data_IF_794632283953
#
_entry.id   IF_794632283953
#
_cell.length_a   1.000
_cell.length_b   1.000
_cell.length_c   1.000
_cell.angle_alpha   90.00
_cell.angle_beta   90.00
_cell.angle_gamma   90.00
#
_symmetry.space_group_name_H-M   'P 1'
#
loop_
_entity.id
_entity.type
_entity.pdbx_description
1 polymer ?
#
# COMPACT_ATOMS: atom_id res chain seq x y z
N UNK A 1 36.23 20.00 -37.18
CA UNK A 1 35.58 19.50 -35.75
C UNK A 1 34.04 18.83 -35.65
N UNK A 2 34.40 17.54 -35.70
CA UNK A 2 33.24 16.75 -35.92
C UNK A 2 32.46 16.65 -34.90
N UNK A 3 31.04 17.37 -35.27
CA UNK A 3 29.89 17.26 -34.46
C UNK A 3 29.35 16.07 -34.12
N UNK A 4 28.76 15.49 -33.01
CA UNK A 4 28.80 13.99 -32.56
C UNK A 4 27.01 14.10 -32.83
N UNK A 5 26.33 13.33 -33.60
CA UNK A 5 25.05 13.10 -33.46
C UNK A 5 24.18 12.97 -32.20
N UNK A 6 22.88 13.45 -32.16
CA UNK A 6 22.06 12.75 -31.15
C UNK A 6 22.15 11.72 -30.26
N UNK A 7 22.70 10.79 -31.39
CA UNK A 7 22.17 9.08 -30.89
C UNK A 7 23.66 8.72 -30.16
N UNK A 8 25.12 9.77 -30.88
CA UNK A 8 26.18 9.44 -30.68
C UNK A 8 26.56 9.65 -28.80
N UNK A 9 25.59 10.78 -28.74
CA UNK A 9 25.66 11.48 -27.27
C UNK A 9 24.94 10.78 -26.14
N UNK A 10 23.61 10.27 -26.82
CA UNK A 10 23.24 9.24 -25.80
C UNK A 10 23.41 8.38 -25.27
N UNK A 11 24.57 7.40 -26.63
CA UNK A 11 24.77 6.06 -26.01
C UNK A 11 26.48 6.25 -25.02
N UNK A 12 27.22 7.35 -25.32
CA UNK A 12 28.03 7.78 -24.02
C UNK A 12 27.49 8.26 -23.23
N UNK A 13 26.84 8.81 -22.99
CA UNK A 13 25.99 8.92 -21.61
C UNK A 13 25.32 8.19 -20.69
N UNK A 14 24.34 6.98 -21.49
CA UNK A 14 23.97 5.77 -20.87
C UNK A 14 25.14 4.60 -20.85
N UNK A 15 26.13 4.58 -21.18
CA UNK A 15 27.69 3.96 -20.70
C UNK A 15 28.31 4.16 -19.16
N UNK A 16 28.07 5.91 -19.05
CA UNK A 16 28.41 6.12 -17.43
C UNK A 16 27.67 5.66 -16.34
N UNK A 17 26.43 5.68 -16.74
CA UNK A 17 25.90 5.18 -15.59
C UNK A 17 25.74 3.19 -15.84
N UNK A 18 26.46 2.69 -16.34
CA UNK A 18 26.66 1.22 -16.30
C UNK A 18 25.25 0.63 -16.76
N UNK A 19 24.34 1.58 -17.68
CA UNK A 19 23.71 0.65 -18.06
C UNK A 19 23.67 0.32 -19.52
N UNK A 20 24.38 -1.01 -19.78
CA UNK A 20 24.22 -1.11 -21.02
C UNK A 20 22.78 -1.30 -22.05
N UNK A 21 22.91 -0.95 -23.22
CA UNK A 21 21.28 -0.84 -23.92
C UNK A 21 21.10 -2.42 -24.89
N UNK A 22 22.37 -3.17 -24.34
CA UNK A 22 22.73 -4.54 -24.87
C UNK A 22 22.70 -6.04 -23.50
N UNK A 23 22.19 -5.31 -22.32
CA UNK A 23 21.47 -6.45 -21.66
C UNK A 23 20.27 -6.22 -21.46
N UNK A 24 19.48 -7.36 -22.57
CA UNK A 24 17.61 -7.62 -22.14
C UNK A 24 17.23 -8.11 -21.12
N UNK A 25 18.43 -8.57 -19.94
CA UNK A 25 18.43 -9.16 -19.00
C UNK A 25 18.15 -7.92 -17.93
N UNK A 26 18.18 -6.26 -18.08
CA UNK A 26 17.69 -5.41 -17.44
C UNK A 26 16.50 -4.57 -17.47
N UNK A 27 16.06 -4.95 -18.49
CA UNK A 27 14.20 -4.63 -18.88
C UNK A 27 13.47 -5.69 -17.76
N UNK A 28 12.86 -4.41 -16.67
CA UNK A 28 12.29 -4.41 -15.74
C UNK A 28 10.77 -4.20 -16.81
N UNK A 29 10.14 -4.85 -16.99
CA UNK A 29 8.74 -4.38 -17.48
C UNK A 29 8.08 -3.52 -16.61
N UNK A 30 6.85 -2.45 -17.14
CA UNK A 30 6.22 -2.28 -16.00
C UNK A 30 5.46 -2.95 -15.49
N UNK A 31 4.58 -4.53 -15.95
CA UNK A 31 4.55 -5.10 -15.43
C UNK A 31 5.24 -5.83 -13.86
N UNK A 32 6.37 -5.62 -14.02
CA UNK A 32 6.94 -6.51 -12.90
C UNK A 32 7.38 -5.46 -11.88
N UNK A 33 7.48 -3.84 -12.48
CA UNK A 33 7.45 -2.60 -11.41
C UNK A 33 6.58 -2.70 -10.44
N UNK A 34 5.38 -2.60 -11.10
CA UNK A 34 3.91 -2.67 -10.45
C UNK A 34 3.73 -4.21 -9.73
N UNK A 35 4.30 -4.93 -9.88
CA UNK A 35 4.34 -6.55 -9.51
C UNK A 35 4.97 -5.90 -8.32
N UNK A 36 6.35 -5.76 -8.23
CA UNK A 36 7.16 -5.46 -6.98
C UNK A 36 6.54 -4.45 -6.00
N UNK A 37 5.97 -2.88 -6.82
CA UNK A 37 5.50 -2.32 -5.84
C UNK A 37 4.14 -2.92 -4.68
N UNK A 38 3.46 -3.76 -5.54
CA UNK A 38 2.41 -4.56 -5.08
C UNK A 38 2.92 -5.27 -3.62
N UNK A 39 3.77 -6.12 -4.17
CA UNK A 39 4.57 -7.30 -3.37
C UNK A 39 5.38 -6.09 -1.94
N UNK A 40 5.70 -5.29 -2.43
CA UNK A 40 6.38 -4.19 -0.91
C UNK A 40 5.12 -3.96 -0.11
N UNK A 41 4.20 -3.36 -1.06
CA UNK A 41 3.00 -2.35 -0.20
C UNK A 41 2.59 -4.18 0.65
N UNK A 42 2.67 -5.43 0.35
CA UNK A 42 1.74 -6.09 1.07
C UNK A 42 2.75 -6.96 2.16
N UNK A 43 4.04 -6.26 2.43
CA UNK A 43 5.16 -6.75 2.94
C UNK A 43 5.33 -5.59 4.63
N UNK A 44 4.35 -4.63 4.44
CA UNK A 44 4.58 -3.48 5.51
C UNK A 44 4.32 -3.83 6.49
N UNK A 45 5.11 -3.82 7.74
CA UNK A 45 4.80 -4.52 9.10
C UNK A 45 3.19 -3.96 9.45
N UNK A 46 2.31 -4.71 9.99
CA UNK A 46 0.68 -3.83 10.12
C UNK A 46 0.94 -3.89 11.74
N UNK A 47 -0.11 -3.58 12.62
CA UNK A 47 -0.21 -3.25 14.06
C UNK A 47 -1.88 -3.63 14.00
N UNK A 48 -2.67 -4.72 15.08
CA UNK A 48 -3.82 -4.52 15.55
C UNK A 48 -4.14 -3.43 16.26
N UNK A 49 -5.32 -2.65 16.19
CA UNK A 49 -5.32 -1.87 16.90
C UNK A 49 -7.15 -1.96 17.25
N UNK A 50 -7.42 -1.87 18.19
CA UNK A 50 -8.89 -2.56 19.27
C UNK A 50 -9.31 -1.45 19.69
N UNK A 51 -10.87 -0.77 18.51
CA UNK A 51 -11.94 -0.29 19.42
C UNK A 51 -12.51 -0.46 20.25
N UNK A 52 -13.36 -0.29 21.61
CA UNK A 52 -13.96 -1.55 22.55
C UNK A 52 -14.63 -1.13 23.63
N UNK A 53 -16.07 -1.63 23.20
CA UNK A 53 -16.92 -1.39 23.57
C UNK A 53 -17.19 -2.08 25.02
N UNK A 54 -18.27 -1.64 25.67
CA UNK A 54 -18.68 -2.12 27.12
C UNK A 54 -19.82 -3.55 26.27
N UNK A 55 -20.26 -3.14 25.48
CA UNK A 55 -21.09 -4.32 25.11
C UNK A 55 -21.17 -4.28 23.37
N UNK A 56 -22.35 -5.42 22.85
CA UNK A 56 -22.52 -4.88 21.67
C UNK A 56 -22.68 -4.01 21.03
N UNK A 57 -21.77 -3.77 19.24
CA UNK A 57 -22.18 -2.95 18.20
C UNK A 57 -23.50 -2.48 18.30
N UNK A 58 -24.40 -1.19 18.59
CA UNK A 58 -25.50 -1.29 17.90
C UNK A 58 -25.87 -0.02 16.98
N UNK A 59 -26.74 0.20 16.08
CA UNK A 59 -27.30 1.38 15.64
C UNK A 59 -28.22 2.58 16.26
N UNK A 60 -28.47 2.05 17.60
CA UNK A 60 -28.94 3.04 18.69
C UNK A 60 -27.66 3.63 19.07
N UNK A 61 -28.09 4.83 19.84
CA UNK A 61 -27.50 6.00 20.36
C UNK A 61 -26.52 4.88 21.61
N UNK A 62 -25.05 5.74 21.55
CA UNK A 62 -23.96 4.82 22.32
C UNK A 62 -22.96 4.06 22.38
N UNK A 63 -23.52 3.25 21.10
CA UNK A 63 -21.95 2.00 20.73
C UNK A 63 -22.31 1.96 18.88
N UNK A 64 -21.93 3.33 18.52
CA UNK A 64 -22.11 3.11 17.08
C UNK A 64 -20.87 3.87 16.43
N UNK A 65 -20.21 3.17 15.66
CA UNK A 65 -18.91 3.79 15.06
C UNK A 65 -19.50 3.99 13.37
N UNK A 66 -19.38 4.98 13.19
CA UNK A 66 -19.63 5.21 11.72
C UNK A 66 -18.22 5.11 10.83
N UNK A 67 -17.82 4.73 9.43
CA UNK A 67 -16.33 4.66 8.94
C UNK A 67 -16.81 4.67 7.80
N UNK A 68 -15.90 5.85 7.24
CA UNK A 68 -16.29 6.87 5.83
C UNK A 68 -15.40 7.07 5.47
N UNK A 69 -14.77 7.49 3.78
CA UNK A 69 -14.12 8.15 3.65
C UNK A 69 -13.92 9.49 3.36
N UNK A 70 -13.21 10.21 2.93
CA UNK A 70 -13.67 12.23 3.36
C UNK A 70 -14.65 12.53 2.44
N UNK A 71 -14.55 11.66 1.27
CA UNK A 71 -15.83 11.84 0.54
C UNK A 71 -17.15 11.34 1.09
N UNK A 72 -17.32 10.74 2.00
CA UNK A 72 -18.81 10.44 2.77
C UNK A 72 -19.28 9.21 2.32
N UNK A 73 -18.36 8.52 1.71
CA UNK A 73 -18.94 7.18 1.26
C UNK A 73 -18.72 6.08 2.68
N UNK A 74 -19.66 5.57 3.56
CA UNK A 74 -19.52 4.53 3.86
C UNK A 74 -18.53 3.51 3.53
N UNK A 75 -17.69 2.96 4.58
CA UNK A 75 -17.14 1.97 4.14
C UNK A 75 -17.30 0.52 5.74
N UNK A 76 -16.81 -0.39 5.33
CA UNK A 76 -16.86 -1.52 6.00
C UNK A 76 -15.30 -1.68 5.97
N UNK A 77 -15.18 -1.77 7.50
CA UNK A 77 -13.32 -1.51 8.03
C UNK A 77 -13.56 -2.67 9.28
N UNK A 78 -11.68 -3.57 9.16
CA UNK A 78 -11.55 -4.37 10.23
C UNK A 78 -12.93 -5.37 10.48
N UNK A 79 -12.89 -6.11 11.57
CA UNK A 79 -13.85 -7.35 12.10
C UNK A 79 -14.14 -7.10 13.63
N UNK A 80 -15.54 -7.15 13.74
CA UNK A 80 -15.89 -7.64 15.47
C UNK A 80 -15.57 -8.17 16.19
N UNK A 81 -15.39 -8.46 16.85
CA UNK A 81 -14.61 -9.53 17.82
C UNK A 81 -15.22 -9.35 19.14
N UNK A 82 -16.29 -10.44 19.79
CA UNK A 82 -16.88 -10.59 20.97
C UNK A 82 -15.72 -10.81 21.83
N UNK A 83 -15.68 -10.75 22.95
CA UNK A 83 -14.74 -10.74 24.13
C UNK A 83 -15.13 -11.85 25.22
N UNK A 84 -14.77 -12.64 26.29
CA UNK A 84 -15.36 -13.51 27.23
C UNK A 84 -15.67 -12.69 28.33
N UNK A 85 -15.57 -11.41 28.34
CA UNK A 85 -15.85 -10.29 29.53
C UNK A 85 -17.17 -10.02 28.94
N UNK A 86 -17.45 -10.24 27.96
CA UNK A 86 -19.07 -9.26 27.56
C UNK A 86 -18.55 -8.28 26.64
N UNK A 87 -17.46 -8.01 26.56
CA UNK A 87 -16.85 -6.58 25.70
C UNK A 87 -16.85 -6.51 24.62
N UNK A 88 -17.15 -5.74 23.43
CA UNK A 88 -16.56 -5.98 22.14
C UNK A 88 -15.55 -4.77 21.73
N UNK A 89 -14.67 -5.53 20.39
CA UNK A 89 -14.01 -4.76 19.71
C UNK A 89 -14.10 -5.04 18.46
N UNK A 90 -13.75 -3.80 17.78
CA UNK A 90 -13.47 -3.42 16.55
C UNK A 90 -12.23 -3.38 16.10
N UNK A 91 -11.76 -4.64 15.95
CA UNK A 91 -10.50 -4.74 14.93
C UNK A 91 -9.87 -4.56 13.57
N UNK A 92 -8.95 -3.44 13.61
CA UNK A 92 -8.46 -2.81 12.83
C UNK A 92 -6.95 -3.39 12.12
N UNK A 93 -6.68 -3.34 11.17
CA UNK A 93 -4.86 -4.12 10.70
C UNK A 93 -4.55 -2.11 10.32
N UNK A 94 -3.63 -1.74 10.64
CA UNK A 94 -3.17 -0.88 10.28
C UNK A 94 -1.42 -0.77 10.26
N UNK A 95 -1.17 0.29 9.10
CA UNK A 95 0.12 0.54 8.91
C UNK A 95 0.62 0.20 10.37
N UNK A 96 2.32 0.00 10.75
CA UNK A 96 2.99 -0.40 11.92
C UNK A 96 3.71 1.32 11.82
#
# INVERSE_FOLDING_TARGET
MSIKTPEQVADEQLSHFGIGVHDPSRAITAAAITAAIKADSAQRPTRRVHIVFDGPPAHESGRFVEVETPDGESISLGKWLRRPNGWWALEIEVPA
#
